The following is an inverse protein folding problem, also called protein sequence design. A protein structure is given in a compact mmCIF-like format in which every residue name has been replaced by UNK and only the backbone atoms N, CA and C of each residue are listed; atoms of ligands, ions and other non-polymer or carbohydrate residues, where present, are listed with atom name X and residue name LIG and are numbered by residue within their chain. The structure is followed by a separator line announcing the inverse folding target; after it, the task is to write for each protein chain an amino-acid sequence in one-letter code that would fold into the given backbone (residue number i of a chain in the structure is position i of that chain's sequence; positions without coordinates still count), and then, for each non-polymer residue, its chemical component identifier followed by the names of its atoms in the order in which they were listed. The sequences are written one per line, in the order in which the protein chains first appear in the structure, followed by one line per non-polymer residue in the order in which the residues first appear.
data_IF_498099310804
#
_entry.id   IF_498099310804
#
_cell.length_a   1.000
_cell.length_b   1.000
_cell.length_c   1.000
_cell.angle_alpha   90.00
_cell.angle_beta   90.00
_cell.angle_gamma   90.00
#
_symmetry.space_group_name_H-M   'P 1'
#
loop_
_entity.id
_entity.type
_entity.pdbx_description
1 polymer ?
#
# COMPACT_ATOMS: atom_id res chain seq x y z
N UNK A 1 8.76 33.51 -11.81
CA UNK A 1 8.58 32.24 -10.60
C UNK A 1 8.09 33.48 -9.45
N UNK A 2 7.37 34.29 -9.53
CA UNK A 2 6.49 35.05 -8.26
C UNK A 2 5.55 35.00 -8.29
N UNK A 3 4.40 34.17 -8.73
CA UNK A 3 2.92 34.76 -8.93
C UNK A 3 2.34 33.92 -8.19
N UNK A 4 3.03 32.62 -7.55
CA UNK A 4 2.11 31.60 -6.41
C UNK A 4 2.50 31.63 -5.42
N UNK A 5 3.30 32.16 -4.93
CA UNK A 5 3.70 32.04 -3.37
C UNK A 5 3.22 33.53 -2.82
N UNK A 6 2.03 34.07 -3.27
CA UNK A 6 0.95 35.67 -2.70
C UNK A 6 0.18 35.14 -2.10
N UNK A 7 -0.75 33.95 -2.81
CA UNK A 7 -2.09 33.33 -2.48
C UNK A 7 -2.09 32.82 -0.93
N UNK A 8 -1.38 32.00 -1.27
CA UNK A 8 -0.87 31.18 0.48
C UNK A 8 -0.83 32.18 1.78
N UNK A 9 0.48 33.05 1.14
CA UNK A 9 0.75 33.78 2.29
C UNK A 9 -0.58 34.78 2.66
N UNK A 10 -2.02 34.91 1.96
CA UNK A 10 -3.18 35.81 2.62
C UNK A 10 -3.98 35.00 3.13
N UNK A 11 -4.12 33.77 2.95
CA UNK A 11 -5.18 32.67 3.43
C UNK A 11 -4.68 32.93 5.60
N UNK A 12 -3.41 32.77 5.38
CA UNK A 12 -3.16 32.51 6.45
C UNK A 12 -2.12 33.76 7.45
N UNK A 13 -2.48 34.85 6.99
CA UNK A 13 -2.80 36.11 7.58
C UNK A 13 -3.46 36.75 8.20
N UNK A 14 -4.88 35.69 7.31
CA UNK A 14 -6.63 36.34 8.49
C UNK A 14 -6.61 36.09 9.61
N UNK A 15 -5.97 34.26 10.56
CA UNK A 15 -5.58 33.85 11.23
C UNK A 15 -4.78 34.57 12.46
N UNK A 16 -4.67 35.46 12.82
CA UNK A 16 -3.84 36.18 13.81
C UNK A 16 -4.46 36.83 14.52
N UNK A 17 -3.97 36.10 15.77
CA UNK A 17 -3.95 36.51 16.90
C UNK A 17 -5.00 37.87 17.43
N UNK A 18 -5.31 37.23 18.55
CA UNK A 18 -5.93 38.78 19.60
C UNK A 18 -6.38 37.89 20.69
N UNK A 19 -5.74 38.19 22.00
CA UNK A 19 -6.35 37.57 23.34
C UNK A 19 -6.87 39.07 24.02
N UNK A 20 -8.14 38.91 24.32
CA UNK A 20 -9.31 39.55 24.94
C UNK A 20 -10.26 39.14 25.52
N UNK A 21 -11.29 39.24 26.89
CA UNK A 21 -12.03 38.50 27.14
C UNK A 21 -13.03 39.75 26.40
N UNK A 22 -14.44 38.92 26.23
CA UNK A 22 -15.60 39.88 26.14
C UNK A 22 -16.73 39.19 25.19
N UNK A 23 -17.96 39.33 25.82
CA UNK A 23 -19.19 38.13 25.48
C UNK A 23 -19.27 37.96 23.90
N UNK A 24 -20.31 36.84 23.75
CA UNK A 24 -19.78 35.84 22.46
C UNK A 24 -20.95 37.48 21.25
N UNK A 25 -19.83 38.04 20.60
CA UNK A 25 -20.77 38.72 19.60
C UNK A 25 -21.02 38.28 18.52
N UNK A 26 -22.30 38.36 18.00
CA UNK A 26 -23.36 37.61 17.30
C UNK A 26 -21.99 37.78 15.87
N UNK A 27 -21.87 37.12 15.39
CA UNK A 27 -21.05 36.81 13.45
C UNK A 27 -21.98 37.67 12.82
N UNK A 28 -21.57 39.00 12.45
CA UNK A 28 -22.82 39.55 10.89
C UNK A 28 -22.46 38.11 10.14
N UNK A 29 -23.60 38.21 9.23
CA UNK A 29 -24.29 38.04 8.21
C UNK A 29 -23.29 37.97 7.03
N UNK A 30 -22.60 39.30 7.37
CA UNK A 30 -21.75 39.66 5.62
C UNK A 30 -20.05 38.34 5.98
N UNK A 31 -19.73 38.42 7.49
CA UNK A 31 -18.86 37.09 7.44
C UNK A 31 -19.39 35.70 7.22
N UNK A 32 -20.70 35.28 7.49
CA UNK A 32 -20.70 33.63 6.60
C UNK A 32 -21.03 34.40 5.31
N UNK A 33 -21.41 35.46 5.14
CA UNK A 33 -21.54 35.64 3.42
C UNK A 33 -20.24 35.21 2.68
N UNK A 34 -18.80 36.28 3.10
CA UNK A 34 -17.40 36.49 2.62
C UNK A 34 -16.97 34.77 2.94
N UNK A 35 -17.51 33.94 4.24
CA UNK A 35 -16.73 32.82 4.03
C UNK A 35 -17.63 31.77 3.19
N UNK A 36 -18.72 31.80 2.48
CA UNK A 36 -19.43 30.99 2.00
C UNK A 36 -19.01 31.43 0.44
N UNK A 37 -18.37 32.69 -0.32
CA UNK A 37 -18.09 33.27 -1.62
C UNK A 37 -16.80 32.74 -1.45
N UNK A 38 -16.01 32.75 -0.09
CA UNK A 38 -14.38 32.26 -0.45
C UNK A 38 -14.30 30.66 -0.49
N UNK A 39 -15.40 30.02 0.44
CA UNK A 39 -15.49 28.56 0.14
C UNK A 39 -16.18 28.48 -1.64
N UNK A 40 -17.17 28.76 -2.18
CA UNK A 40 -17.39 29.36 -3.45
C UNK A 40 -16.57 29.03 -4.49
N UNK A 41 -15.41 30.43 -3.86
CA UNK A 41 -14.42 30.07 -4.86
C UNK A 41 -13.40 29.22 -5.12
N UNK A 42 -13.41 28.63 -3.43
CA UNK A 42 -12.15 26.96 -3.67
C UNK A 42 -12.74 26.34 -4.70
N UNK A 43 -14.06 26.03 -5.36
CA UNK A 43 -14.69 25.15 -6.01
C UNK A 43 -14.14 25.38 -7.31
N UNK A 44 -13.36 26.55 -7.66
CA UNK A 44 -13.39 26.90 -9.28
C UNK A 44 -11.75 27.08 -9.38
N UNK A 45 -11.03 26.19 -8.14
CA UNK A 45 -9.46 26.07 -8.60
C UNK A 45 -9.73 24.87 -9.32
N UNK A 46 -8.84 24.61 -10.59
CA UNK A 46 -8.82 23.33 -11.34
C UNK A 46 -7.67 22.48 -10.34
N UNK A 47 -8.42 21.38 -10.09
CA UNK A 47 -7.43 20.61 -9.51
C UNK A 47 -6.68 19.49 -9.96
N UNK A 48 -5.61 18.95 -9.81
CA UNK A 48 -4.79 18.00 -10.32
C UNK A 48 -5.02 17.03 -9.50
N UNK A 49 -5.12 15.85 -10.32
CA UNK A 49 -5.53 14.69 -9.80
C UNK A 49 -4.18 13.89 -10.13
N UNK A 50 -4.09 12.33 -9.37
CA UNK A 50 -3.52 11.96 -10.26
C UNK A 50 -4.58 10.40 -9.44
N UNK A 51 -4.54 9.95 -11.13
CA UNK A 51 -5.76 8.72 -11.19
C UNK A 51 -4.45 7.11 -11.55
N UNK A 52 -4.67 6.14 -10.49
CA UNK A 52 -3.88 5.22 -10.93
C UNK A 52 -4.63 3.96 -11.43
N UNK A 53 -4.63 3.63 -12.42
CA UNK A 53 -5.09 1.66 -12.28
C UNK A 53 -4.45 1.01 -12.52
N UNK A 54 -4.58 -0.30 -12.11
CA UNK A 54 -3.80 -1.61 -12.09
C UNK A 54 -4.32 -2.35 -13.30
N UNK A 55 -3.68 -3.05 -13.23
CA UNK A 55 -3.64 -4.22 -14.46
C UNK A 55 -5.13 -4.71 -14.54
N UNK A 56 -5.25 -5.60 -14.01
CA UNK A 56 -7.11 -5.57 -14.35
C UNK A 56 -7.86 -4.64 -14.88
N UNK A 57 -7.64 -3.30 -14.47
CA UNK A 57 -8.10 -2.54 -14.89
C UNK A 57 -8.40 -1.82 -16.63
N UNK A 58 -7.23 -2.20 -16.97
CA UNK A 58 -6.94 -1.90 -18.30
C UNK A 58 -6.85 -3.13 -18.88
N UNK A 59 -7.17 -4.44 -18.01
CA UNK A 59 -6.40 -5.87 -18.88
C UNK A 59 -6.90 -6.07 -20.32
N UNK A 60 -7.90 -5.19 -20.85
CA UNK A 60 -8.51 -5.38 -22.28
C UNK A 60 -8.89 -4.54 -22.67
N UNK A 61 -8.82 -4.24 -24.67
CA UNK A 61 -9.51 -3.14 -24.90
C UNK A 61 -10.59 -2.72 -24.29
N UNK A 62 -11.53 -2.91 -23.82
CA UNK A 62 -13.08 -2.78 -23.53
C UNK A 62 -12.63 -1.74 -22.17
N UNK A 63 -11.90 -1.98 -21.36
CA UNK A 63 -11.45 -1.86 -20.04
C UNK A 63 -10.89 -0.21 -20.49
N UNK A 64 -9.88 -0.83 -21.28
CA UNK A 64 -8.83 0.83 -21.47
C UNK A 64 -10.00 1.50 -22.14
N UNK A 65 -11.23 1.59 -22.99
CA UNK A 65 -11.81 2.44 -23.46
C UNK A 65 -13.12 2.98 -22.02
N UNK A 66 -13.16 2.39 -21.21
CA UNK A 66 -13.73 2.15 -20.31
C UNK A 66 -12.89 3.54 -19.29
N UNK A 67 -11.88 2.89 -19.05
CA UNK A 67 -11.05 3.74 -18.04
C UNK A 67 -10.71 5.22 -18.95
N UNK A 68 -10.57 5.23 -19.95
CA UNK A 68 -10.04 6.48 -21.15
C UNK A 68 -11.46 7.44 -20.92
N UNK A 69 -13.16 7.03 -21.25
CA UNK A 69 -14.03 7.76 -20.84
C UNK A 69 -14.43 8.25 -19.29
N UNK A 70 -13.58 7.50 -18.45
CA UNK A 70 -13.43 7.83 -16.92
C UNK A 70 -12.76 8.97 -16.07
N UNK A 71 -11.33 9.24 -17.36
CA UNK A 71 -10.53 9.99 -17.66
C UNK A 71 -11.17 11.44 -18.05
N UNK A 72 -11.61 10.95 -19.04
CA UNK A 72 -12.19 12.13 -19.88
C UNK A 72 -13.45 12.66 -19.17
N UNK A 73 -14.29 11.98 -18.93
CA UNK A 73 -15.02 12.51 -17.83
C UNK A 73 -14.45 13.56 -16.57
N UNK A 74 -13.65 13.51 -15.52
CA UNK A 74 -12.90 14.00 -15.16
C UNK A 74 -12.42 15.43 -15.60
N UNK A 75 -11.51 15.37 -17.08
CA UNK A 75 -11.29 16.16 -17.17
C UNK A 75 -12.47 17.37 -17.94
N UNK A 76 -13.33 16.99 -18.03
CA UNK A 76 -14.67 17.69 -18.49
C UNK A 76 -15.33 18.39 -17.57
N UNK A 77 -14.99 18.08 -16.42
CA UNK A 77 -15.31 18.50 -15.01
C UNK A 77 -14.07 19.91 -14.67
N UNK A 78 -13.46 20.11 -15.48
CA UNK A 78 -12.38 21.05 -14.79
C UNK A 78 -11.14 20.89 -14.32
N UNK A 79 -11.07 19.25 -14.12
CA UNK A 79 -9.72 18.64 -13.46
C UNK A 79 -8.49 18.97 -14.14
N UNK A 80 -7.65 19.17 -13.82
CA UNK A 80 -6.58 18.63 -14.52
C UNK A 80 -6.11 16.77 -14.17
N UNK A 81 -5.69 15.85 -14.98
CA UNK A 81 -5.51 14.45 -14.63
C UNK A 81 -4.21 14.04 -15.19
N UNK A 82 -3.04 13.70 -14.61
CA UNK A 82 -1.95 12.54 -14.34
C UNK A 82 -2.44 10.89 -14.21
N UNK A 83 -2.20 10.66 -15.51
CA UNK A 83 -2.73 8.80 -15.09
C UNK A 83 -1.74 7.85 -15.12
N UNK A 84 -1.56 7.07 -13.99
CA UNK A 84 -0.67 6.26 -14.46
C UNK A 84 -1.25 4.75 -14.44
N UNK A 85 -0.59 4.10 -15.56
CA UNK A 85 -0.82 2.36 -15.70
C UNK A 85 -0.03 1.96 -15.45
N UNK A 86 -0.91 0.38 -15.02
CA UNK A 86 0.11 -0.92 -15.04
C UNK A 86 0.00 -1.39 -16.82
N UNK A 87 0.70 -2.41 -16.66
CA UNK A 87 0.90 -3.48 -17.34
C UNK A 87 -0.70 -4.20 -17.64
N UNK A 88 -1.35 -4.91 -18.55
CA UNK A 88 -2.33 -4.96 -18.70
C UNK A 88 -2.84 -6.66 -18.52
N UNK A 89 -3.48 -6.91 -17.75
CA UNK A 89 -4.21 -7.92 -16.97
C UNK A 89 -2.41 -8.71 -16.44
N UNK A 90 -2.90 -10.23 -16.94
CA UNK A 90 -1.55 -10.48 -16.25
C UNK A 90 -0.16 -10.68 -17.16
N UNK A 91 0.07 -9.44 -17.78
CA UNK A 91 1.21 -9.45 -18.66
C UNK A 91 2.22 -9.34 -18.00
N UNK A 92 2.59 -8.77 -16.79
CA UNK A 92 4.05 -9.52 -16.19
C UNK A 92 4.23 -10.27 -16.04
N UNK A 93 3.06 -11.38 -15.35
CA UNK A 93 3.35 -12.49 -15.37
C UNK A 93 3.29 -13.51 -16.37
N UNK A 94 2.92 -13.05 -17.90
CA UNK A 94 3.52 -14.21 -19.00
C UNK A 94 4.69 -13.88 -19.32
N UNK A 95 5.46 -12.16 -19.37
CA UNK A 95 6.93 -11.97 -19.28
C UNK A 95 7.83 -12.68 -18.46
N UNK A 96 7.66 -12.65 -17.25
CA UNK A 96 7.94 -13.59 -16.19
C UNK A 96 8.18 -15.37 -17.02
N UNK A 97 7.09 -15.86 -16.95
CA UNK A 97 7.00 -17.17 -17.34
C UNK A 97 7.95 -17.42 -18.80
N UNK A 98 7.89 -15.91 -19.56
CA UNK A 98 8.65 -16.40 -21.16
C UNK A 98 9.96 -16.57 -20.94
N UNK A 99 10.48 -15.24 -20.05
CA UNK A 99 11.96 -15.78 -19.69
C UNK A 99 12.04 -16.98 -19.29
N UNK A 100 11.67 -17.54 -18.32
CA UNK A 100 11.67 -18.61 -18.06
C UNK A 100 12.41 -19.78 -18.70
N UNK A 101 11.29 -19.37 -20.16
CA UNK A 101 10.83 -20.55 -21.53
C UNK A 101 12.70 -20.62 -22.15
N UNK A 102 13.06 -18.99 -21.58
CA UNK A 102 14.19 -18.85 -22.67
C UNK A 102 15.20 -19.00 -21.64
N UNK A 103 15.43 -19.04 -20.70
CA UNK A 103 16.53 -19.14 -20.00
C UNK A 103 16.77 -19.01 -18.74
N UNK A 104 17.32 -20.37 -18.26
CA UNK A 104 17.25 -20.32 -16.82
C UNK A 104 18.28 -19.46 -15.56
N UNK A 105 18.72 -18.41 -16.26
CA UNK A 105 19.35 -17.44 -16.00
C UNK A 105 18.87 -16.01 -15.95
N UNK A 106 18.14 -15.18 -14.95
CA UNK A 106 17.58 -14.00 -15.04
C UNK A 106 18.30 -12.94 -14.62
N UNK A 107 19.13 -12.15 -15.31
CA UNK A 107 20.46 -11.07 -14.87
C UNK A 107 18.52 -9.70 -14.38
N UNK A 108 19.02 -9.34 -13.65
CA UNK A 108 18.27 -8.51 -13.34
C UNK A 108 17.45 -7.25 -13.70
N UNK A 109 18.81 -6.82 -14.39
CA UNK A 109 18.93 -5.66 -15.39
C UNK A 109 18.22 -5.74 -16.86
N UNK A 110 18.21 -7.21 -17.26
CA UNK A 110 17.64 -7.95 -18.68
C UNK A 110 16.13 -7.64 -18.15
N UNK A 111 15.64 -8.43 -16.83
CA UNK A 111 14.32 -8.29 -16.34
C UNK A 111 13.67 -7.67 -16.67
N UNK A 112 13.85 -6.43 -15.99
CA UNK A 112 13.68 -5.02 -16.01
C UNK A 112 13.02 -4.40 -17.23
N UNK A 113 14.09 -4.50 -18.24
CA UNK A 113 13.89 -3.98 -19.17
C UNK A 113 12.64 -5.09 -20.01
N UNK A 114 12.62 -6.27 -19.64
CA UNK A 114 11.56 -7.22 -20.07
C UNK A 114 9.92 -6.96 -19.85
N UNK A 115 10.23 -6.79 -18.65
CA UNK A 115 8.72 -6.86 -17.83
C UNK A 115 8.19 -5.02 -18.27
N UNK A 116 9.37 -4.19 -18.03
CA UNK A 116 8.55 -3.00 -17.85
C UNK A 116 8.23 -2.47 -19.96
N UNK A 117 8.41 -3.50 -20.22
CA UNK A 117 7.43 -3.21 -21.98
C UNK A 117 6.24 -3.56 -21.91
N UNK A 118 5.36 -4.38 -20.69
CA UNK A 118 4.11 -4.47 -20.51
C UNK A 118 3.56 -3.13 -20.09
N UNK A 119 3.79 -1.99 -19.34
CA UNK A 119 3.44 -0.63 -19.66
C UNK A 119 3.86 0.13 -20.21
N UNK A 120 4.62 0.03 -21.38
CA UNK A 120 4.85 0.82 -22.60
C UNK A 120 3.89 0.66 -23.43
N UNK A 121 3.14 -0.59 -23.81
CA UNK A 121 2.10 -1.41 -24.13
C UNK A 121 0.81 -0.70 -23.92
N UNK A 122 0.97 -0.48 -22.82
CA UNK A 122 -0.67 0.04 -21.99
C UNK A 122 -0.92 1.53 -21.90
N UNK A 123 0.07 2.23 -21.38
CA UNK A 123 0.42 3.84 -21.83
C UNK A 123 0.32 4.23 -23.34
N UNK A 124 0.44 3.80 -24.40
CA UNK A 124 0.81 3.93 -25.27
C UNK A 124 -0.61 3.65 -25.88
N UNK A 125 -1.55 2.61 -25.56
CA UNK A 125 -2.84 2.22 -26.34
C UNK A 125 -3.84 3.16 -25.38
N UNK A 126 -3.75 3.73 -24.12
CA UNK A 126 -4.27 4.59 -23.41
C UNK A 126 -4.46 5.65 -23.77
N UNK A 127 -3.28 6.25 -24.61
CA UNK A 127 -3.52 7.67 -24.92
C UNK A 127 -4.02 7.48 -26.39
N UNK A 128 -4.44 6.39 -27.34
CA UNK A 128 -4.82 6.61 -28.26
C UNK A 128 -6.44 6.10 -28.26
N UNK A 129 -6.61 5.41 -27.30
CA UNK A 129 -8.21 5.73 -26.66
C UNK A 129 -8.07 7.06 -26.13
N UNK A 130 -7.49 7.72 -25.88
CA UNK A 130 -8.10 9.05 -25.29
C UNK A 130 -8.22 10.19 -26.11
N UNK A 131 -7.23 10.03 -27.25
CA UNK A 131 -7.89 10.66 -29.01
C UNK A 131 -8.63 10.44 -29.03
N UNK A 132 -9.21 8.79 -29.31
CA UNK A 132 -10.64 9.40 -29.54
C UNK A 132 -12.05 9.67 -29.06
N UNK A 133 -11.42 10.10 -27.96
CA UNK A 133 -12.34 11.14 -27.19
C UNK A 133 -12.13 12.43 -27.05
N UNK A 134 -11.00 13.13 -28.11
CA UNK A 134 -11.18 14.04 -28.32
C UNK A 134 -10.17 14.55 -26.93
N UNK A 135 -9.80 14.04 -26.19
CA UNK A 135 -9.10 14.51 -25.08
C UNK A 135 -7.11 14.32 -25.58
N UNK A 136 -6.91 15.52 -25.96
CA UNK A 136 -5.29 15.53 -25.93
C UNK A 136 -4.35 14.20 -24.99
N UNK A 137 -3.45 13.26 -25.10
CA UNK A 137 -2.70 12.88 -24.07
C UNK A 137 -1.18 12.69 -24.60
N UNK A 138 -0.64 12.43 -23.88
CA UNK A 138 1.06 12.01 -24.55
C UNK A 138 1.39 10.75 -22.78
N UNK A 139 2.08 10.08 -23.46
CA UNK A 139 2.53 8.98 -22.62
C UNK A 139 4.08 8.89 -22.25
N UNK A 140 4.58 8.80 -21.63
CA UNK A 140 5.73 8.79 -20.42
C UNK A 140 6.35 7.26 -20.03
N UNK A 141 7.07 7.11 -20.23
CA UNK A 141 8.34 6.17 -19.53
C UNK A 141 8.35 6.51 -18.11
N UNK A 142 8.77 5.96 -17.14
CA UNK A 142 9.18 6.37 -15.92
C UNK A 142 10.77 7.43 -15.97
N UNK A 143 11.46 7.04 -17.10
CA UNK A 143 12.61 7.76 -17.31
C UNK A 143 12.02 9.28 -17.84
N UNK A 144 11.30 9.24 -18.65
CA UNK A 144 10.27 10.52 -19.60
C UNK A 144 10.01 11.49 -18.27
N UNK A 145 9.07 10.66 -17.67
CA UNK A 145 8.30 11.22 -16.11
C UNK A 145 9.28 11.84 -15.10
N UNK A 146 10.90 11.85 -15.54
CA UNK A 146 11.62 12.41 -14.57
C UNK A 146 12.20 11.38 -13.13
N UNK A 147 11.63 9.87 -13.37
CA UNK A 147 12.01 8.59 -11.68
C UNK A 147 13.39 8.68 -11.99
N UNK A 148 14.20 8.52 -11.08
CA UNK A 148 15.41 8.24 -10.96
C UNK A 148 15.52 7.52 -9.53
N UNK A 149 16.40 5.91 -9.83
CA UNK A 149 16.00 5.24 -9.00
C UNK A 149 17.59 4.66 -8.47
N UNK A 150 18.34 4.08 -7.45
CA UNK A 150 19.12 3.03 -7.44
C UNK A 150 19.28 2.00 -8.58
N UNK A 151 20.13 1.57 -8.07
CA UNK A 151 20.36 0.00 -9.43
C UNK A 151 20.11 -1.27 -9.04
N UNK A 152 19.23 -0.93 -7.92
CA UNK A 152 18.77 -2.30 -7.12
C UNK A 152 17.45 -2.83 -8.10
N UNK A 153 18.34 -3.92 -9.02
CA UNK A 153 17.30 -4.54 -10.29
C UNK A 153 15.97 -5.30 -9.90
N UNK A 154 14.80 -5.14 -10.50
CA UNK A 154 13.73 -6.25 -9.69
C UNK A 154 12.90 -5.45 -8.47
N UNK A 155 13.51 -4.32 -7.52
CA UNK A 155 12.94 -3.60 -6.50
C UNK A 155 13.14 -2.28 -6.48
N UNK A 156 13.90 -1.43 -7.43
CA UNK A 156 14.23 -0.24 -7.13
C UNK A 156 13.79 1.03 -6.42
N UNK A 157 14.56 1.38 -5.97
CA UNK A 157 14.44 2.73 -5.06
C UNK A 157 14.11 3.29 -5.71
N UNK A 158 13.05 4.68 -5.25
CA UNK A 158 13.12 6.26 -5.98
C UNK A 158 14.40 6.92 -5.25
N UNK A 159 14.77 7.81 -5.76
CA UNK A 159 15.79 8.46 -5.32
C UNK A 159 15.23 9.81 -5.52
N UNK A 160 14.80 10.39 -6.56
CA UNK A 160 14.14 11.44 -6.77
C UNK A 160 13.04 11.72 -8.01
N UNK A 161 12.13 12.39 -8.12
CA UNK A 161 11.16 12.55 -9.16
C UNK A 161 11.18 13.84 -9.88
N UNK A 162 11.80 14.38 -11.00
CA UNK A 162 11.72 15.42 -11.43
C UNK A 162 10.41 15.32 -13.23
N UNK A 163 9.58 16.02 -12.45
CA UNK A 163 8.24 15.78 -13.48
C UNK A 163 8.06 16.59 -14.48
N UNK A 164 9.29 17.39 -14.79
CA UNK A 164 9.16 18.32 -15.90
C UNK A 164 8.23 18.53 -17.05
N UNK A 165 8.39 17.46 -17.63
CA UNK A 165 8.01 16.63 -18.86
C UNK A 165 6.50 16.89 -18.73
N UNK A 166 6.01 15.91 -17.74
CA UNK A 166 4.70 15.60 -17.28
C UNK A 166 3.94 16.92 -16.71
N UNK A 167 4.50 17.74 -15.91
CA UNK A 167 4.12 19.04 -15.39
C UNK A 167 4.07 19.89 -16.55
N UNK A 168 4.77 20.27 -18.36
CA UNK A 168 4.52 20.96 -19.19
C UNK A 168 3.28 20.34 -19.70
N UNK A 169 3.25 18.72 -19.84
CA UNK A 169 1.71 18.46 -20.60
C UNK A 169 0.58 19.10 -19.85
N UNK A 170 0.64 18.63 -18.49
CA UNK A 170 -0.65 19.12 -17.82
C UNK A 170 -0.77 20.37 -17.98
N UNK A 171 0.36 21.64 -17.79
CA UNK A 171 0.15 23.42 -18.00
C UNK A 171 -0.10 23.47 -19.54
N UNK A 172 -0.26 22.30 -20.37
CA UNK A 172 -0.44 22.61 -21.93
C UNK A 172 -1.79 22.58 -22.06
N UNK A 173 -3.14 21.54 -20.73
CA UNK A 173 -4.03 21.20 -20.92
C UNK A 173 -4.18 19.81 -21.27
N UNK A 174 -3.16 19.28 -21.93
CA UNK A 174 -3.02 17.49 -22.05
C UNK A 174 -3.39 16.39 -20.50
N UNK A 175 -3.47 15.60 -20.82
CA UNK A 175 -3.19 14.14 -20.06
C UNK A 175 -1.90 13.45 -19.96
N UNK A 176 -0.97 13.64 -19.18
CA UNK A 176 0.05 12.68 -19.05
C UNK A 176 -0.35 11.77 -18.48
N UNK A 177 0.22 10.53 -19.61
CA UNK A 177 -0.35 9.21 -19.12
C UNK A 177 1.06 8.59 -19.26
N UNK A 178 1.46 7.95 -17.62
CA UNK A 178 2.98 7.16 -16.79
C UNK A 178 2.70 5.86 -16.87
N UNK A 179 3.90 5.41 -17.69
CA UNK A 179 3.74 3.97 -17.40
C UNK A 179 4.46 3.68 -16.09
N UNK A 180 3.73 2.57 -14.95
CA UNK A 180 4.22 2.47 -13.85
C UNK A 180 5.09 1.84 -13.78
N UNK A 181 5.67 1.38 -11.84
CA UNK A 181 6.54 0.79 -11.56
C UNK A 181 8.08 0.64 -12.91
N UNK A 182 8.54 1.70 -13.11
CA UNK A 182 9.88 1.72 -13.87
C UNK A 182 10.22 3.41 -13.96
N UNK A 183 11.45 2.96 -13.74
CA UNK A 183 12.68 4.40 -13.33
C UNK A 183 13.59 4.33 -14.81
N UNK A 184 14.70 4.96 -14.04
CA UNK A 184 16.00 4.77 -14.90
C UNK A 184 16.95 4.99 -13.20
N UNK A 185 17.88 4.79 -13.34
CA UNK A 185 19.29 4.32 -12.42
C UNK A 185 20.28 5.28 -12.92
N UNK A 186 21.00 5.75 -12.05
CA UNK A 186 22.10 6.88 -12.03
C UNK A 186 22.92 6.52 -13.00
N UNK A 187 23.12 5.45 -14.00
CA UNK A 187 23.68 4.10 -14.94
C UNK A 187 23.24 4.71 -16.47
N UNK A 188 21.85 5.09 -15.92
CA UNK A 188 21.04 5.10 -17.18
C UNK A 188 20.04 3.52 -17.71
N UNK A 189 20.49 2.23 -16.87
CA UNK A 189 19.46 1.70 -17.30
C UNK A 189 18.19 1.77 -16.56
N UNK A 190 17.13 1.14 -17.26
CA UNK A 190 15.75 0.65 -17.01
C UNK A 190 15.58 0.41 -15.77
N UNK A 191 14.83 0.72 -14.97
CA UNK A 191 14.54 -0.35 -13.61
C UNK A 191 13.03 -0.65 -13.12
N UNK A 192 13.37 -1.45 -12.50
CA UNK A 192 11.78 -1.64 -12.26
C UNK A 192 11.77 -1.69 -10.73
N UNK A 193 10.45 -1.22 -10.17
CA UNK A 193 9.97 -0.89 -8.91
C UNK A 193 9.50 -2.09 -8.10
N UNK A 194 9.52 -3.24 -8.96
CA UNK A 194 8.84 -4.02 -7.81
C UNK A 194 7.52 -4.00 -7.75
N UNK A 195 6.94 -5.82 -7.27
CA UNK A 195 5.12 -5.30 -6.87
C UNK A 195 4.91 -4.15 -6.37
N UNK A 196 3.27 -3.75 -6.96
CA UNK A 196 2.61 -2.52 -6.62
C UNK A 196 3.31 -1.15 -6.80
N UNK A 197 4.93 -1.69 -7.61
CA UNK A 197 5.26 -0.41 -7.99
C UNK A 197 4.82 0.42 -8.79
N UNK A 198 3.52 0.40 -9.04
CA UNK A 198 3.19 1.17 -10.12
C UNK A 198 1.79 1.96 -9.21
N UNK A 199 1.33 1.92 -7.50
CA UNK A 199 0.90 2.27 -6.88
C UNK A 199 1.65 3.48 -5.99
N UNK A 200 2.96 3.16 -5.77
CA UNK A 200 4.14 3.76 -5.59
C UNK A 200 4.53 5.17 -6.93
N UNK A 201 4.44 4.58 -7.69
CA UNK A 201 4.65 5.29 -8.92
C UNK A 201 3.45 6.19 -9.38
N UNK A 202 2.54 6.63 -8.88
CA UNK A 202 1.25 7.51 -8.89
C UNK A 202 1.03 8.22 -7.31
N UNK A 203 1.82 7.58 -6.45
CA UNK A 203 2.14 8.60 -5.32
C UNK A 203 3.41 9.57 -5.56
N UNK A 204 4.24 9.19 -5.73
CA UNK A 204 5.39 9.70 -5.63
C UNK A 204 5.36 11.05 -6.99
N UNK A 205 4.71 10.33 -7.79
CA UNK A 205 4.19 11.50 -9.18
C UNK A 205 3.17 12.74 -8.49
N UNK A 206 2.13 12.37 -7.52
CA UNK A 206 1.01 13.35 -6.88
C UNK A 206 2.07 14.01 -5.71
N UNK A 207 3.00 13.23 -5.09
CA UNK A 207 3.70 14.34 -4.22
C UNK A 207 4.37 15.64 -5.45
N UNK A 208 5.07 15.13 -6.10
CA UNK A 208 5.78 15.61 -7.09
C UNK A 208 5.48 16.73 -7.49
N UNK A 209 4.24 16.57 -7.89
CA UNK A 209 3.11 17.59 -8.99
C UNK A 209 2.28 18.44 -8.15
N UNK A 210 2.18 17.91 -6.88
CA UNK A 210 1.59 18.82 -5.75
C UNK A 210 0.10 18.82 -5.99
N UNK A 211 -0.29 17.29 -6.58
CA UNK A 211 -1.46 17.23 -6.15
C UNK A 211 -2.70 17.02 -5.90
N UNK A 212 -3.90 17.36 -5.86
CA UNK A 212 -5.09 17.49 -4.57
C UNK A 212 -4.96 15.87 -4.05
N UNK A 213 -5.07 15.44 -4.78
CA UNK A 213 -5.17 13.61 -4.51
C UNK A 213 -4.40 12.86 -5.41
N UNK A 214 -4.18 11.56 -4.37
CA UNK A 214 -4.43 9.93 -5.60
C UNK A 214 -5.18 9.44 -5.44
N UNK A 215 -6.02 9.36 -6.37
CA UNK A 215 -7.00 7.95 -6.69
C UNK A 215 -6.41 6.87 -6.95
N UNK A 216 -6.21 5.65 -6.55
CA UNK A 216 -6.05 4.18 -6.87
C UNK A 216 -6.74 2.95 -7.16
N UNK A 217 -7.38 2.98 -7.96
CA UNK A 217 -8.32 2.75 -8.79
C UNK A 217 -8.45 0.91 -8.63
N UNK A 218 -8.33 0.53 -8.24
CA UNK A 218 -8.61 -1.47 -8.24
C UNK A 218 -10.00 -2.34 -8.15
N UNK A 219 -9.82 -3.72 -8.57
CA UNK A 219 -10.95 -4.29 -8.76
C UNK A 219 -12.09 -4.89 -7.49
N UNK A 220 -11.54 -3.83 -6.08
CA UNK A 220 -12.59 -3.74 -5.54
C UNK A 220 -13.05 -2.34 -4.60
N UNK A 221 -14.25 -2.35 -4.58
CA UNK A 221 -14.58 -0.68 -4.11
C UNK A 221 -14.14 0.06 -2.78
N UNK A 222 -13.27 -0.63 -2.32
CA UNK A 222 -12.47 0.22 -1.46
C UNK A 222 -11.47 -0.66 -0.09
N UNK A 223 -11.25 -0.13 0.68
CA UNK A 223 -10.66 -0.75 1.67
C UNK A 223 -12.19 -1.45 2.45
N UNK A 224 -11.76 -2.78 3.60
CA UNK A 224 -13.15 -3.31 3.76
C UNK A 224 -12.20 -3.98 5.15
N UNK A 225 -13.26 -3.88 6.31
CA UNK A 225 -13.24 -4.34 7.58
C UNK A 225 -12.37 -6.05 7.99
N UNK A 226 -12.88 -6.48 6.73
CA UNK A 226 -12.04 -7.73 6.36
C UNK A 226 -12.34 -8.24 4.77
N UNK A 227 -11.53 -9.10 4.40
CA UNK A 227 -11.65 -9.67 2.85
C UNK A 227 -13.09 -9.86 2.62
N UNK A 228 -13.99 -9.43 1.62
CA UNK A 228 -15.59 -9.71 1.19
C UNK A 228 -14.96 -11.10 0.75
N UNK A 229 -14.45 -11.58 -0.16
CA UNK A 229 -14.73 -12.69 -0.38
C UNK A 229 -14.76 -14.05 0.85
N UNK A 230 -14.00 -13.84 1.82
CA UNK A 230 -14.09 -14.85 2.85
C UNK A 230 -15.38 -14.37 3.36
N UNK A 231 -15.64 -13.35 4.16
CA UNK A 231 -16.81 -12.98 4.93
C UNK A 231 -17.89 -11.97 4.63
N UNK A 232 -19.09 -12.48 3.46
CA UNK A 232 -19.88 -11.47 2.67
C UNK A 232 -20.17 -9.98 3.37
N UNK A 233 -20.38 -10.05 4.32
CA UNK A 233 -20.73 -8.82 5.18
C UNK A 233 -19.40 -8.17 5.68
N UNK A 234 -18.54 -8.47 5.59
CA UNK A 234 -17.67 -7.26 5.58
C UNK A 234 -17.74 -6.10 4.90
N UNK A 235 -18.32 -4.59 5.29
CA UNK A 235 -18.22 -3.61 5.14
C UNK A 235 -16.72 -2.57 4.73
N UNK A 236 -17.13 -1.33 4.13
CA UNK A 236 -16.51 -0.80 3.25
C UNK A 236 -16.02 0.73 4.14
N UNK A 237 -14.99 0.56 4.61
CA UNK A 237 -14.42 1.74 4.99
C UNK A 237 -14.76 2.94 4.30
N UNK A 238 -15.71 3.90 5.09
CA UNK A 238 -15.31 5.33 3.93
C UNK A 238 -14.31 6.26 4.09
N UNK A 239 -13.39 6.30 5.42
CA UNK A 239 -12.27 6.02 5.85
C UNK A 239 -11.22 5.50 6.59
N UNK A 240 -10.11 5.45 6.40
CA UNK A 240 -9.42 5.00 7.27
C UNK A 240 -8.33 5.84 7.57
N UNK A 241 -7.21 5.46 9.20
CA UNK A 241 -5.94 6.17 8.95
C UNK A 241 -4.54 5.43 7.67
N UNK A 242 -3.91 6.19 8.01
CA UNK A 242 -2.83 5.78 7.65
C UNK A 242 -2.16 4.53 8.43
N UNK A 243 -1.80 5.16 9.83
CA UNK A 243 -1.51 4.04 10.94
C UNK A 243 -2.14 2.84 10.49
N UNK A 244 -3.43 2.93 10.54
CA UNK A 244 -4.14 1.45 10.43
C UNK A 244 -4.40 0.46 9.29
N UNK A 245 -3.96 1.59 7.92
CA UNK A 245 -3.81 0.99 6.58
C UNK A 245 -2.35 0.55 6.47
N UNK A 246 -1.27 1.06 7.30
CA UNK A 246 -0.37 0.36 7.21
C UNK A 246 0.10 -1.00 7.97
N UNK A 247 -0.57 -1.26 9.27
CA UNK A 247 -1.04 -2.55 9.66
C UNK A 247 -1.65 -3.39 8.82
N UNK A 248 -2.69 -2.91 8.37
CA UNK A 248 -3.81 -3.88 7.55
C UNK A 248 -2.67 -4.34 6.38
N UNK A 249 -2.21 -3.29 5.72
CA UNK A 249 -1.39 -3.80 4.44
C UNK A 249 -0.15 -4.55 5.03
N UNK A 250 0.52 -4.42 5.94
CA UNK A 250 1.17 -5.56 6.46
C UNK A 250 0.93 -6.76 7.02
N UNK A 251 -0.08 -6.91 7.19
CA UNK A 251 -1.02 -8.47 8.13
C UNK A 251 -1.87 -8.71 6.93
N UNK A 252 -1.64 -8.31 5.80
CA UNK A 252 -2.51 -9.04 4.45
C UNK A 252 -3.02 -8.15 3.57
N UNK A 253 -3.78 -7.51 3.60
CA UNK A 253 -5.08 -6.49 3.08
C UNK A 253 -3.64 -5.84 1.50
N UNK A 254 -4.30 -6.79 0.37
CA UNK A 254 -3.42 -6.43 -0.75
C UNK A 254 -3.60 -5.03 -1.62
N UNK A 255 -4.07 -4.81 -1.00
CA UNK A 255 -4.30 -3.08 -1.49
C UNK A 255 -4.54 -2.34 -0.81
N UNK A 256 -4.20 -0.78 -1.27
CA UNK A 256 -3.08 -0.61 -1.98
C UNK A 256 -1.63 -1.17 -1.16
N UNK A 257 -0.87 -0.95 -2.10
CA UNK A 257 0.72 -1.12 -1.75
C UNK A 257 1.31 -0.98 -0.25
N UNK A 258 1.93 -1.56 0.20
CA UNK A 258 2.10 -0.97 1.79
C UNK A 258 3.26 0.09 1.45
N UNK A 259 4.46 -0.29 0.33
CA UNK A 259 5.19 1.07 0.01
C UNK A 259 4.76 2.16 -0.77
N UNK A 260 3.04 1.80 -1.21
CA UNK A 260 2.84 3.38 -1.63
C UNK A 260 1.90 4.30 -0.50
N UNK A 261 1.56 3.01 0.80
CA UNK A 261 0.67 4.23 1.60
C UNK A 261 1.76 4.65 2.71
N UNK A 262 3.01 3.86 2.67
CA UNK A 262 4.31 4.32 3.41
C UNK A 262 4.54 5.97 2.96
N UNK A 263 5.06 5.93 1.65
CA UNK A 263 5.31 6.60 0.77
C UNK A 263 4.32 8.38 0.90
N UNK A 264 2.90 7.84 0.98
CA UNK A 264 2.26 8.82 0.91
C UNK A 264 2.06 9.63 2.23
N UNK A 265 2.28 8.62 3.59
CA UNK A 265 2.04 8.79 4.26
C UNK A 265 3.34 10.03 5.10
N UNK A 266 4.41 9.68 4.44
CA UNK A 266 6.18 10.06 4.89
C UNK A 266 5.55 11.45 4.14
N UNK A 267 5.18 11.66 2.84
CA UNK A 267 5.03 12.90 1.71
C UNK A 267 3.49 13.31 1.92
N UNK A 268 2.75 13.37 2.78
CA UNK A 268 1.46 13.72 3.08
C UNK A 268 0.76 14.14 2.03
N UNK A 269 0.47 12.67 1.11
CA UNK A 269 -0.07 12.64 0.09
C UNK A 269 -1.81 12.12 0.21
N UNK A 270 -2.64 13.04 -0.04
CA UNK A 270 -3.88 12.24 0.12
C UNK A 270 -4.79 10.85 -0.69
N UNK A 271 -4.75 10.00 -0.25
CA UNK A 271 -5.29 8.65 -1.04
C UNK A 271 -6.58 8.74 -1.23
N UNK A 272 -7.23 8.06 -2.26
CA UNK A 272 -9.07 7.54 -2.25
C UNK A 272 -8.49 6.66 -2.71
N UNK A 273 -8.93 5.44 -2.47
CA UNK A 273 -8.96 3.52 -2.93
C UNK A 273 -10.16 3.57 -3.39
N UNK A 274 -10.38 3.45 -4.67
CA UNK A 274 -12.05 3.21 -5.83
C UNK A 274 -11.85 1.98 -6.46
N UNK A 275 -13.19 2.23 -7.28
CA UNK A 275 -12.83 0.74 -7.94
C UNK A 275 -13.18 1.57 -9.54
N UNK A 276 -12.14 0.35 -10.09
CA UNK A 276 -12.01 0.75 -11.26
C UNK A 276 -13.45 0.48 -12.08
N UNK A 277 -14.17 -0.26 -11.51
CA UNK A 277 -15.63 -0.82 -12.71
C UNK A 277 -16.92 -0.26 -11.95
N UNK A 278 -16.85 0.19 -10.58
CA UNK A 278 -18.11 0.84 -10.24
C UNK A 278 -18.23 1.85 -9.55
N UNK A 279 -17.51 3.10 -10.56
CA UNK A 279 -17.08 4.23 -9.74
C UNK A 279 -17.61 4.74 -8.54
N UNK A 280 -17.85 3.81 -8.10
CA UNK A 280 -18.46 4.37 -6.44
C UNK A 280 -17.43 5.14 -6.01
N UNK A 281 -18.06 5.92 -4.71
CA UNK A 281 -17.02 6.20 -3.51
C UNK A 281 -16.76 5.32 -3.27
N UNK A 282 -15.19 5.67 -2.72
CA UNK A 282 -13.87 4.59 -1.96
C UNK A 282 -14.17 4.60 -0.76
N UNK A 283 -12.57 4.46 -0.37
CA UNK A 283 -12.53 4.42 0.73
C UNK A 283 -10.84 5.57 0.79
N UNK A 284 -11.11 6.70 1.68
CA UNK A 284 -10.43 7.92 1.80
C UNK A 284 -9.02 7.60 3.07
N UNK A 285 -7.93 8.00 2.70
CA UNK A 285 -7.03 7.51 3.48
C UNK A 285 -6.52 8.94 3.85
N UNK A 286 -6.52 9.23 5.48
CA UNK A 286 -6.36 10.63 6.12
C UNK A 286 -5.02 10.76 7.42
N UNK A 287 -4.35 11.45 7.67
CA UNK A 287 -4.46 11.43 8.76
C UNK A 287 -5.75 11.28 9.77
N UNK A 288 -5.43 11.06 11.32
CA UNK A 288 -6.07 10.84 12.24
C UNK A 288 -7.11 11.89 12.50
N UNK A 289 -8.38 12.05 12.29
CA UNK A 289 -8.96 13.06 13.01
C UNK A 289 -8.63 12.89 14.95
N UNK A 290 -7.89 14.11 15.56
CA UNK A 290 -8.14 13.84 16.93
C UNK A 290 -9.19 14.00 17.81
N UNK A 291 -10.38 14.49 17.37
CA UNK A 291 -11.40 14.41 18.11
C UNK A 291 -13.00 13.72 18.08
N UNK A 292 -12.30 12.00 17.20
CA UNK A 292 -13.68 11.36 17.17
C UNK A 292 -13.20 10.10 18.06
N UNK A 293 -14.40 9.82 18.23
CA UNK A 293 -14.40 8.21 19.52
C UNK A 293 -13.93 7.24 17.97
N UNK A 294 -12.92 6.68 18.11
CA UNK A 294 -12.46 5.87 16.55
C UNK A 294 -13.22 3.91 17.46
N UNK A 295 -13.32 2.97 16.39
CA UNK A 295 -13.70 2.01 16.52
C UNK A 295 -12.35 1.20 17.36
N UNK A 296 -12.42 0.67 18.35
CA UNK A 296 -11.57 -0.27 18.80
C UNK A 296 -10.84 -1.08 18.22
N UNK A 297 -11.84 -1.82 17.34
CA UNK A 297 -10.99 -2.62 16.35
C UNK A 297 -11.85 -1.98 14.82
N UNK A 298 -10.68 -2.02 13.61
CA UNK A 298 -11.03 -1.42 12.76
C UNK A 298 -11.19 -2.36 11.44
N UNK A 299 -10.81 -3.50 11.77
CA UNK A 299 -10.48 -4.67 10.15
C UNK A 299 -9.73 -5.95 11.22
N UNK A 300 -10.18 -6.87 10.40
CA UNK A 300 -9.80 -8.40 10.70
C UNK A 300 -8.81 -8.41 9.35
N UNK A 301 -7.76 -8.60 9.31
CA UNK A 301 -6.52 -9.02 7.79
C UNK A 301 -6.40 -10.27 8.33
N UNK A 302 -6.31 -10.86 7.04
CA UNK A 302 -5.09 -12.54 6.97
C UNK A 302 -4.37 -12.72 6.27
N UNK A 303 -3.07 -13.41 6.14
CA UNK A 303 -2.25 -13.70 5.58
C UNK A 303 -1.67 -15.10 5.41
N UNK A 304 -1.92 -15.84 4.39
CA UNK A 304 -1.28 -17.49 4.00
C UNK A 304 -0.36 -17.44 3.04
N UNK A 305 0.95 -16.18 3.11
CA UNK A 305 1.82 -16.26 1.96
C UNK A 305 2.99 -16.57 3.10
N UNK A 306 3.06 -16.73 4.27
CA UNK A 306 4.61 -16.96 4.93
C UNK A 306 4.58 -18.56 5.59
N UNK A 307 5.17 -18.99 5.97
CA UNK A 307 5.93 -20.22 6.36
C UNK A 307 6.41 -19.80 7.69
N UNK A 308 6.02 -20.43 8.84
CA UNK A 308 6.98 -20.52 10.34
C UNK A 308 8.01 -21.63 10.00
N UNK A 309 9.43 -20.72 10.60
CA UNK A 309 10.42 -21.86 11.06
C UNK A 309 10.59 -21.56 12.43
N UNK A 310 11.11 -22.75 13.29
CA UNK A 310 11.66 -22.64 14.42
C UNK A 310 12.69 -23.97 14.59
N UNK A 311 14.16 -22.89 15.25
CA UNK A 311 15.23 -23.54 15.37
C UNK A 311 14.80 -23.72 17.21
N UNK A 312 15.31 -25.01 17.16
CA UNK A 312 14.61 -25.42 18.29
C UNK A 312 16.43 -25.51 18.96
N UNK A 313 16.43 -25.38 20.83
CA UNK A 313 17.51 -25.49 21.33
C UNK A 313 18.37 -25.09 21.19
N UNK A 314 18.37 -23.76 20.79
CA UNK A 314 19.01 -22.49 20.25
C UNK A 314 20.07 -22.31 21.93
N UNK A 315 21.39 -22.42 21.97
CA UNK A 315 22.04 -22.03 23.23
C UNK A 315 21.66 -20.16 23.74
N UNK A 316 21.35 -20.36 24.92
CA UNK A 316 20.96 -18.71 25.42
C UNK A 316 22.37 -17.91 25.72
N UNK A 317 22.89 -17.37 24.32
CA UNK A 317 24.37 -16.38 25.09
C UNK A 317 24.07 -15.45 23.99
N UNK A 318 24.78 -14.32 24.41
CA UNK A 318 24.43 -13.29 23.30
C UNK A 318 25.32 -13.32 22.20
N UNK A 319 24.31 -13.23 20.88
CA UNK A 319 24.91 -13.35 19.87
C UNK A 319 24.24 -13.66 18.96
N UNK A 320 23.54 -15.04 19.29
CA UNK A 320 23.19 -15.94 18.33
C UNK A 320 21.93 -15.71 17.28
N UNK A 321 21.25 -14.72 17.96
CA UNK A 321 20.28 -14.16 17.34
C UNK A 321 20.75 -13.25 16.36
N UNK A 322 21.66 -12.31 16.47
CA UNK A 322 22.71 -11.81 15.35
C UNK A 322 22.90 -12.66 14.55
N UNK A 323 24.30 -13.75 14.70
CA UNK A 323 24.44 -14.37 13.45
C UNK A 323 23.30 -15.23 12.69
N UNK A 324 21.86 -15.67 13.50
CA UNK A 324 21.26 -16.10 12.36
C UNK A 324 20.15 -15.34 11.23
N UNK A 325 20.28 -13.66 11.57
CA UNK A 325 19.20 -13.06 11.41
C UNK A 325 20.15 -12.38 9.93
N UNK A 326 21.76 -12.12 10.49
CA UNK A 326 22.63 -12.07 9.69
C UNK A 326 22.97 -12.88 8.35
N UNK A 327 23.04 -13.94 8.40
CA UNK A 327 22.84 -14.76 7.35
C UNK A 327 21.79 -14.77 6.24
N UNK A 328 20.30 -14.74 7.17
CA UNK A 328 19.25 -14.44 6.18
C UNK A 328 19.24 -12.75 5.35
N UNK A 329 19.35 -11.98 6.40
CA UNK A 329 19.63 -10.56 5.83
C UNK A 329 20.45 -10.64 4.30
N UNK A 330 22.11 -11.50 4.21
CA UNK A 330 22.70 -11.76 3.40
C UNK A 330 22.11 -12.27 1.98
N UNK A 331 21.01 -13.06 2.46
CA UNK A 331 20.13 -13.66 0.91
C UNK A 331 18.92 -12.84 0.83
N UNK A 332 19.09 -11.87 1.27
CA UNK A 332 17.95 -11.11 1.38
C UNK A 332 16.13 -11.55 1.27
N UNK A 333 16.16 -12.20 2.86
CA UNK A 333 15.34 -13.03 2.92
C UNK A 333 14.86 -11.63 4.11
N UNK A 334 13.50 -11.38 3.52
CA UNK A 334 12.62 -10.64 5.06
C UNK A 334 11.75 -11.52 6.15
N UNK A 335 12.04 -11.25 7.34
CA UNK A 335 11.83 -11.92 8.51
C UNK A 335 10.49 -11.11 9.28
N UNK A 336 9.51 -11.17 9.53
CA UNK A 336 8.28 -10.87 10.00
C UNK A 336 8.33 -10.53 11.55
N UNK A 337 7.26 -11.98 11.89
CA UNK A 337 7.57 -11.97 12.96
C UNK A 337 8.25 -13.52 13.89
N UNK A 338 8.88 -12.34 15.14
CA UNK A 338 10.53 -13.24 15.71
C UNK A 338 9.65 -13.72 17.29
N UNK A 339 9.62 -14.64 17.73
CA UNK A 339 8.94 -15.19 19.08
C UNK A 339 10.11 -15.82 19.71
N UNK A 340 10.92 -15.33 20.25
CA UNK A 340 12.12 -15.89 21.71
C UNK A 340 11.51 -15.84 22.58
N UNK A 341 11.80 -17.05 23.82
CA UNK A 341 11.75 -17.02 25.06
C UNK A 341 12.97 -17.48 25.70
N UNK A 342 12.85 -16.83 27.07
CA UNK A 342 13.97 -17.16 28.05
C UNK A 342 13.80 -18.34 28.66
N UNK A 343 14.88 -19.33 28.69
CA UNK A 343 15.06 -20.94 29.32
C UNK A 343 15.39 -20.64 30.46
N UNK A 344 15.45 -21.72 31.49
CA UNK A 344 15.85 -21.57 32.79
C UNK A 344 17.15 -22.40 32.85
N UNK A 345 17.03 -23.50 31.58
CA UNK A 345 17.89 -24.58 30.83
C UNK A 345 18.88 -24.15 30.30
N UNK A 346 18.96 -22.99 29.87
CA UNK A 346 20.21 -22.31 29.07
C UNK A 346 19.97 -22.86 27.05
N UNK A 347 18.79 -22.87 27.15
CA UNK A 347 18.48 -23.33 25.39
C UNK A 347 17.31 -23.07 25.58
N UNK A 348 17.01 -22.06 24.02
CA UNK A 348 15.65 -21.37 23.90
C UNK A 348 15.63 -21.95 22.69
N UNK A 349 13.97 -21.92 22.16
CA UNK A 349 13.82 -22.10 20.61
C UNK A 349 13.21 -20.80 20.26
N UNK A 350 13.44 -20.09 18.85
CA UNK A 350 13.53 -19.10 18.27
C UNK A 350 12.55 -19.56 17.01
N UNK A 351 11.46 -19.15 17.47
CA UNK A 351 10.67 -19.17 15.84
C UNK A 351 10.48 -18.00 15.21
N UNK A 352 10.04 -18.03 13.94
CA UNK A 352 9.78 -16.66 13.17
C UNK A 352 9.28 -17.00 11.36
N UNK A 353 8.66 -15.99 10.84
CA UNK A 353 7.76 -16.37 9.77
C UNK A 353 8.98 -15.82 8.50
N UNK A 354 8.59 -16.33 7.36
CA UNK A 354 9.62 -15.92 6.27
C UNK A 354 8.41 -15.99 4.92
N UNK A 355 8.56 -15.60 3.64
CA UNK A 355 7.82 -15.93 2.78
C UNK A 355 7.77 -16.96 2.49
N UNK A 356 6.92 -17.94 1.95
CA UNK A 356 6.80 -19.23 1.43
C UNK A 356 7.92 -19.63 0.39
N UNK A 357 7.62 -17.97 -0.77
CA UNK A 357 8.67 -18.43 -2.29
C UNK A 357 10.16 -17.90 -1.69
N UNK A 358 10.43 -18.13 -0.06
CA UNK A 358 12.11 -18.06 0.13
C UNK A 358 12.14 -19.38 0.94
N UNK A 359 11.18 -20.03 1.39
CA UNK A 359 11.25 -21.07 2.87
C UNK A 359 12.35 -22.38 2.04
N UNK A 360 12.75 -22.46 1.39
CA UNK A 360 14.05 -23.67 0.91
C UNK A 360 15.19 -23.26 0.30
N UNK A 361 15.39 -21.92 0.36
CA UNK A 361 16.48 -21.16 0.40
C UNK A 361 17.17 -20.90 1.56
N UNK A 362 16.08 -20.63 2.59
CA UNK A 362 16.06 -19.85 4.21
C UNK A 362 16.44 -21.63 5.18
N UNK A 363 15.33 -22.93 4.88
CA UNK A 363 15.86 -23.56 5.36
C UNK A 363 17.24 -24.10 4.89
N UNK A 364 17.85 -23.91 3.92
CA UNK A 364 19.15 -24.82 3.24
C UNK A 364 20.02 -23.95 4.02
N UNK A 365 19.70 -23.03 4.22
CA UNK A 365 21.04 -22.12 5.21
C UNK A 365 20.77 -22.36 6.41
N UNK A 366 19.86 -21.96 7.40
CA UNK A 366 19.28 -22.12 8.76
C UNK A 366 19.87 -23.72 8.99
N UNK A 367 19.45 -24.62 7.71
CA UNK A 367 20.30 -26.09 8.57
C UNK A 367 22.08 -25.89 8.48
N UNK A 368 22.71 -25.00 8.23
CA UNK A 368 24.22 -24.94 8.04
C UNK A 368 24.26 -24.13 9.32
N UNK A 369 23.62 -23.39 9.44
CA UNK A 369 23.81 -22.10 10.72
C UNK A 369 23.72 -23.21 12.25
N UNK A 370 22.62 -24.05 12.21
CA UNK A 370 21.87 -25.13 13.31
C UNK A 370 23.08 -25.68 13.52
N UNK A 371 24.52 -26.18 13.13
CA UNK A 371 25.36 -26.95 13.38
C UNK A 371 26.59 -26.05 14.26
N UNK A 372 26.77 -24.97 13.26
CA UNK A 372 27.76 -23.82 13.87
C UNK A 372 27.11 -22.64 15.45
N UNK A 373 25.34 -22.30 15.04
CA UNK A 373 25.26 -21.96 17.11
C UNK A 373 25.30 -23.23 18.24
N UNK A 374 25.23 -24.56 17.41
CA UNK A 374 24.87 -25.29 18.70
C UNK A 374 23.76 -25.77 19.08
N UNK A 375 22.50 -25.41 18.09
CA UNK A 375 21.07 -25.64 18.01
C UNK A 375 20.94 -26.95 18.07
N UNK A 376 19.77 -27.17 18.12
CA UNK A 376 19.48 -29.08 18.05
C UNK A 376 18.71 -29.52 17.10
N UNK A 377 18.11 -28.37 16.29
CA UNK A 377 17.28 -28.67 14.77
C UNK A 377 16.91 -27.72 14.35
N UNK A 378 16.40 -27.42 13.28
CA UNK A 378 15.04 -26.40 12.85
C UNK A 378 14.29 -27.33 12.02
N UNK A 379 13.08 -26.97 11.99
CA UNK A 379 11.40 -27.29 11.42
C UNK A 379 10.80 -26.31 10.88
N UNK A 380 10.10 -26.74 9.77
CA UNK A 380 8.91 -25.69 9.12
C UNK A 380 7.59 -26.25 8.72
N UNK A 381 6.50 -25.05 8.72
CA UNK A 381 5.77 -25.27 8.55
C UNK A 381 5.14 -24.17 7.95
N UNK A 382 4.47 -24.82 6.60
CA UNK A 382 4.46 -23.84 5.53
C UNK A 382 2.45 -24.14 5.08
N UNK A 383 2.22 -24.70 6.15
CA UNK A 383 0.59 -24.67 6.24
C UNK A 383 0.09 -23.89 7.53
N UNK A 384 0.63 -22.64 7.45
CA UNK A 384 -0.15 -21.57 8.34
C UNK A 384 0.02 -21.02 7.96
N UNK A 385 -1.46 -19.73 8.81
CA UNK A 385 -1.51 -18.01 8.25
C UNK A 385 -1.68 -17.23 9.72
N UNK A 386 -1.47 -16.18 9.45
CA UNK A 386 -1.39 -15.01 9.95
C UNK A 386 -3.13 -14.54 10.15
N UNK A 387 -3.56 -14.51 11.21
CA UNK A 387 -4.73 -13.77 11.46
C UNK A 387 -4.79 -12.27 12.15
N UNK A 388 -4.70 -11.51 12.10
CA UNK A 388 -4.83 -10.07 12.92
C UNK A 388 -6.01 -8.90 12.46
N UNK A 389 -6.20 -8.56 14.22
CA UNK A 389 -7.09 -7.53 14.17
C UNK A 389 -6.44 -6.53 14.13
N UNK A 390 -6.41 -5.05 13.40
CA UNK A 390 -6.58 -3.85 13.57
C UNK A 390 -7.09 -2.64 14.13
N UNK A 391 -6.51 -2.10 14.57
CA UNK A 391 -7.31 -0.70 15.34
C UNK A 391 -6.90 0.31 16.32
N UNK A 392 -6.68 1.59 15.89
CA UNK A 392 -6.29 2.40 16.65
C UNK A 392 -6.62 2.95 18.02
N UNK A 393 -8.17 2.35 18.48
CA UNK A 393 -8.62 2.52 19.22
C UNK A 393 -8.15 1.07 20.50
N UNK A 394 -7.13 0.42 20.22
CA UNK A 394 -6.87 -0.63 21.01
C UNK A 394 -5.74 -0.15 21.74
N UNK A 395 -5.24 0.91 21.82
CA UNK A 395 -4.26 1.65 22.68
C UNK A 395 -4.72 1.91 23.71
N UNK A 396 -5.94 2.41 24.17
CA UNK A 396 -6.94 2.94 25.34
C UNK A 396 -7.80 1.90 26.18
N UNK A 397 -7.94 0.62 25.19
CA UNK A 397 -9.02 -0.22 25.51
C UNK A 397 -8.45 -1.47 26.11
N UNK A 398 -8.21 -1.98 27.45
CA UNK A 398 -7.48 -3.22 27.96
C UNK A 398 -9.29 -4.32 27.53
N UNK A 399 -8.65 -5.64 27.41
CA UNK A 399 -9.17 -6.65 26.97
C UNK A 399 -9.66 -7.20 25.93
N UNK A 400 -9.23 -6.27 24.87
CA UNK A 400 -9.49 -6.12 23.22
C UNK A 400 -8.74 -7.87 22.94
N UNK A 401 -7.17 -7.91 23.24
CA UNK A 401 -6.28 -9.62 23.26
C UNK A 401 -7.22 -10.41 23.64
N UNK A 402 -7.88 -10.42 25.24
CA UNK A 402 -8.64 -11.43 25.16
C UNK A 402 -10.33 -12.11 24.94
N UNK A 403 -10.70 -11.02 23.92
CA UNK A 403 -11.70 -11.19 23.43
C UNK A 403 -11.47 -11.76 22.30
N UNK A 404 -10.01 -11.21 21.54
CA UNK A 404 -9.58 -12.27 20.20
C UNK A 404 -9.46 -13.91 21.00
N UNK A 405 -8.66 -14.22 21.79
CA UNK A 405 -8.54 -15.27 22.53
C UNK A 405 -9.37 -16.06 22.56
N UNK A 406 -10.39 -15.79 23.38
CA UNK A 406 -11.32 -16.10 23.88
C UNK A 406 -12.39 -16.59 22.36
N UNK A 407 -12.37 -15.89 21.74
CA UNK A 407 -13.28 -15.72 20.09
C UNK A 407 -12.52 -16.95 19.40
N UNK A 408 -11.10 -17.37 19.39
CA UNK A 408 -10.35 -17.87 18.58
C UNK A 408 -10.58 -19.40 19.27
N UNK A 409 -10.47 -19.72 20.63
CA UNK A 409 -10.60 -20.53 21.55
C UNK A 409 -12.23 -21.39 21.52
N UNK A 410 -13.39 -20.40 21.50
CA UNK A 410 -14.65 -20.70 21.18
C UNK A 410 -14.67 -21.64 19.64
N UNK A 411 -13.89 -21.25 18.81
CA UNK A 411 -14.13 -21.89 17.84
C UNK A 411 -13.34 -23.11 17.43
N UNK A 412 -12.68 -23.31 18.42
CA UNK A 412 -11.52 -24.57 18.31
C UNK A 412 -10.02 -24.46 17.81
N UNK A 413 -9.99 -22.97 16.88
CA UNK A 413 -8.61 -22.72 16.55
C UNK A 413 -8.07 -22.66 17.54
N UNK A 414 -6.85 -23.24 17.19
CA UNK A 414 -5.53 -22.99 17.73
C UNK A 414 -4.35 -22.39 17.29
N UNK A 415 -3.71 -21.31 18.23
CA UNK A 415 -2.68 -20.42 18.50
C UNK A 415 -1.65 -21.01 18.37
N UNK A 416 -0.77 -20.93 17.74
CA UNK A 416 0.48 -21.16 17.78
C UNK A 416 2.07 -20.36 17.79
N UNK A 417 1.88 -18.54 17.02
CA UNK A 417 2.08 -18.25 18.02
C UNK A 417 1.48 -16.55 18.05
N UNK A 418 1.79 -15.64 18.93
CA UNK A 418 1.66 -14.22 19.14
C UNK A 418 2.81 -12.92 19.05
N UNK A 419 1.68 -12.28 18.21
CA UNK A 419 3.15 -11.24 18.05
C UNK A 419 2.03 -9.38 18.48
N UNK A 420 2.10 -8.69 18.87
CA UNK A 420 1.50 -7.52 18.96
C UNK A 420 2.16 -6.26 18.56
N UNK A 421 1.41 -5.11 17.96
CA UNK A 421 2.09 -3.60 18.39
C UNK A 421 1.02 -2.77 19.05
N UNK A 422 1.13 -1.72 19.09
CA UNK A 422 0.32 -0.35 19.50
C UNK A 422 -1.20 -0.90 19.12
N UNK A 423 -1.32 -1.03 17.74
CA UNK A 423 -2.95 -1.14 17.35
C UNK A 423 -3.53 -2.54 16.45
N UNK A 424 -2.36 -3.36 16.62
CA UNK A 424 -2.38 -4.87 16.40
C UNK A 424 -2.15 -5.93 16.91
N UNK A 425 -3.03 -6.86 17.41
CA UNK A 425 -3.27 -8.14 17.65
C UNK A 425 -2.75 -8.98 16.53
N UNK A 426 -1.76 -10.17 16.20
CA UNK A 426 -1.69 -11.41 15.40
C UNK A 426 -1.51 -12.73 15.59
N UNK A 427 -2.07 -13.54 15.35
CA UNK A 427 -2.31 -15.08 15.84
C UNK A 427 -1.24 -15.46 14.67
N UNK A 428 -0.61 -16.61 14.53
CA UNK A 428 -0.91 -17.69 13.50
C UNK A 428 -1.20 -18.85 13.62
N UNK A 429 -1.87 -19.37 13.04
CA UNK A 429 -2.89 -20.68 13.25
C UNK A 429 -3.04 -21.77 12.23
N UNK A 430 -3.40 -22.63 12.05
CA UNK A 430 -3.35 -23.86 10.77
C UNK A 430 -4.52 -22.83 9.50
N UNK A 431 -3.40 -23.02 8.15
CA UNK A 431 -3.93 -22.42 7.10
C UNK A 431 -5.41 -22.71 7.40
N UNK A 432 -5.67 -23.80 7.75
CA UNK A 432 -7.04 -24.44 7.24
C UNK A 432 -8.35 -23.95 7.86
N UNK A 433 -7.88 -23.18 8.90
CA UNK A 433 -8.95 -22.51 10.18
C UNK A 433 -8.91 -20.99 9.86
N UNK A 434 -8.68 -20.45 8.42
CA UNK A 434 -8.36 -18.66 8.44
C UNK A 434 -9.80 -18.46 8.53
N UNK A 435 -10.70 -19.25 7.28
CA UNK A 435 -11.81 -18.48 6.89
C UNK A 435 -12.69 -18.91 8.47
N UNK A 436 -12.35 -19.58 9.28
CA UNK A 436 -13.24 -19.96 10.26
C UNK A 436 -12.79 -18.82 11.42
N UNK A 437 -11.82 -18.65 11.68
CA UNK A 437 -11.10 -17.46 12.52
C UNK A 437 -11.30 -16.02 12.10
N UNK A 438 -11.78 -16.11 11.15
CA UNK A 438 -11.59 -14.34 10.19
C UNK A 438 -12.76 -14.10 10.84
N UNK A 439 -13.87 -14.95 10.28
CA UNK A 439 -15.29 -14.47 10.57
C UNK A 439 -15.71 -14.86 11.68
N UNK A 440 -15.50 -15.41 13.04
CA UNK A 440 -15.54 -15.59 14.13
C UNK A 440 -14.86 -14.11 14.61
N UNK A 441 -13.94 -14.07 14.55
CA UNK A 441 -13.41 -12.34 14.67
C UNK A 441 -13.61 -11.24 14.64
N UNK A 442 -14.65 -11.29 13.21
CA UNK A 442 -15.30 -10.07 12.49
C UNK A 442 -16.52 -9.80 13.36
N UNK A 443 -17.25 -11.43 13.63
CA UNK A 443 -18.76 -11.06 14.30
C UNK A 443 -18.28 -10.52 15.59
N UNK A 444 -17.36 -11.06 16.22
CA UNK A 444 -16.91 -10.60 17.52
C UNK A 444 -16.94 -9.16 17.59
N UNK A 445 -16.21 -8.54 17.22
CA UNK A 445 -16.05 -7.17 16.63
C UNK A 445 -16.79 -6.66 16.46
N UNK A 446 -18.14 -6.60 16.08
CA UNK A 446 -18.99 -5.78 15.38
C UNK A 446 -18.83 -5.45 14.09
N UNK A 447 -17.89 -6.05 13.71
CA UNK A 447 -17.51 -5.22 12.41
C UNK A 447 -18.21 -5.50 10.49
N UNK A 448 -19.51 -6.25 10.72
CA UNK A 448 -20.43 -6.51 10.44
C UNK A 448 -21.60 -4.94 9.61
N UNK A 449 -21.85 -5.09 8.52
CA UNK A 449 -23.15 -4.05 8.28
C UNK A 449 -23.96 -4.41 9.04
N UNK A 450 -25.04 -3.54 9.88
CA UNK A 450 -25.79 -3.40 10.80
C UNK A 450 -27.38 -3.54 9.98
#
# INVERSE_FOLDING_TARGET
MEAGGRAARLVFKAMGRHPNNGAPRRRSARNLQQSRRAAQVAWLLVALIVQKFGGTAVGDPDRIRAVADHVARTKRHGDDVVLVVSAMGNETDDLLRLASEVSATHPGREMDMLITAGERKSMALMCMALHDLDVPADSFTGSQAGFLTDATHGNARILEVRPDRVRATVDAGRVAVVGGSQGVSTENDVTFLGRGGSDTTAVALAHALGAAVCELYTDVTGVFTTDPRLVPTARRMASVSFEELLEMTASGCPKPSMRSVEYARTHGVRLHVRSAFTWQEGTWVDEEEPNMEQAIVSAVTHDTSEAKMTIAGVPDRTGVAATLFRALADLDVNVDLIVQNVSDRGVTDISFTVPKGDLDRTMEETRKLVAEIGAAGVDADAAIARVSIVGAGMRSNPGVAATMFETLAGTGVNIQMISTSAIRVSCVVAEGQVEEAVTALHKAFGLADA
#
